data_IF_019384505552
#
_entry.id   IF_019384505552
#
_cell.length_a   1.000
_cell.length_b   1.000
_cell.length_c   1.000
_cell.angle_alpha   90.00
_cell.angle_beta   90.00
_cell.angle_gamma   90.00
#
_symmetry.space_group_name_H-M   'P 1'
#
loop_
_entity.id
_entity.type
_entity.pdbx_description
1 polymer ?
#
# COMPACT_ATOMS: atom_id res chain seq x y z
N UNK A 1 -1.90 -19.69 -6.15
CA UNK A 1 -0.52 -19.47 -7.24
C UNK A 1 0.02 -19.55 -5.94
N UNK A 2 1.11 -19.86 -5.88
CA UNK A 2 2.31 -19.36 -4.93
C UNK A 2 2.86 -17.93 -5.07
N UNK A 3 2.86 -16.84 -3.75
CA UNK A 3 3.76 -15.42 -3.53
C UNK A 3 4.90 -16.22 -3.13
N UNK A 4 5.88 -15.80 -4.43
CA UNK A 4 7.07 -15.77 -3.96
C UNK A 4 7.61 -14.90 -2.41
N UNK A 5 8.77 -15.48 -2.03
CA UNK A 5 9.30 -14.64 -0.68
C UNK A 5 10.20 -12.74 -1.28
N UNK A 6 10.62 -13.50 -2.33
CA UNK A 6 10.97 -12.27 -2.85
C UNK A 6 10.08 -10.91 -3.72
N UNK A 7 9.21 -11.59 -3.93
CA UNK A 7 8.10 -10.61 -4.49
C UNK A 7 7.90 -9.05 -3.73
N UNK A 8 8.51 -8.36 -4.45
CA UNK A 8 8.65 -6.75 -3.51
C UNK A 8 7.01 -5.82 -3.13
N UNK A 9 6.29 -6.41 -4.25
CA UNK A 9 4.75 -6.02 -3.97
C UNK A 9 3.28 -6.51 -3.57
N UNK A 10 3.80 -7.60 -3.02
CA UNK A 10 2.73 -8.93 -2.16
C UNK A 10 3.47 -10.51 -1.47
N UNK A 11 2.90 -9.87 -0.19
CA UNK A 11 3.38 -10.95 0.85
C UNK A 11 2.44 -11.76 1.28
N UNK A 12 2.71 -13.34 1.21
CA UNK A 12 1.39 -14.39 1.76
C UNK A 12 1.11 -14.09 3.20
N UNK A 13 0.21 -13.61 3.92
CA UNK A 13 0.67 -13.89 5.25
C UNK A 13 0.91 -15.43 6.29
N UNK A 14 0.87 -16.37 5.40
CA UNK A 14 1.10 -17.26 5.76
C UNK A 14 2.40 -17.55 5.90
N UNK A 15 3.28 -16.49 4.84
CA UNK A 15 5.02 -16.38 4.15
C UNK A 15 5.64 -16.10 5.50
N UNK A 16 6.67 -16.27 5.53
CA UNK A 16 8.07 -15.56 6.41
C UNK A 16 8.15 -14.03 6.69
N UNK A 17 7.68 -13.42 5.18
CA UNK A 17 7.66 -12.08 5.07
C UNK A 17 6.71 -11.15 5.88
N UNK A 18 6.00 -12.03 6.19
CA UNK A 18 4.33 -11.28 6.55
C UNK A 18 4.65 -10.62 7.79
N UNK A 19 5.92 -11.10 8.81
CA UNK A 19 6.04 -10.32 10.01
C UNK A 19 6.77 -9.26 10.08
N UNK A 20 6.89 -8.66 9.38
CA UNK A 20 7.93 -7.14 8.89
C UNK A 20 7.17 -6.73 8.60
N UNK A 21 7.30 -5.41 10.12
CA UNK A 21 6.47 -4.67 9.79
C UNK A 21 6.92 -3.18 9.28
N UNK A 22 7.86 -3.25 8.57
CA UNK A 22 8.47 -2.30 7.40
C UNK A 22 7.82 -2.42 6.11
N UNK A 23 7.71 -4.05 5.85
CA UNK A 23 6.80 -4.16 4.46
C UNK A 23 5.93 -4.26 4.89
N UNK A 24 5.20 -4.43 5.64
CA UNK A 24 3.70 -4.64 5.45
C UNK A 24 3.08 -4.06 6.14
N UNK A 25 3.35 -3.34 7.09
CA UNK A 25 2.86 -2.55 8.67
C UNK A 25 2.11 -3.45 9.30
N UNK A 26 2.19 -2.58 10.99
CA UNK A 26 1.69 -3.06 12.10
C UNK A 26 0.93 -3.80 12.31
N UNK A 27 -0.32 -3.52 11.25
CA UNK A 27 -1.92 -4.36 11.32
C UNK A 27 -1.60 -5.70 11.35
N UNK A 28 -0.75 -5.80 9.51
CA UNK A 28 -0.64 -7.06 9.20
C UNK A 28 0.53 -7.81 9.88
N UNK A 29 1.20 -7.60 9.82
CA UNK A 29 2.65 -8.03 10.78
C UNK A 29 1.85 -8.98 12.23
N UNK A 30 1.32 -8.04 12.97
CA UNK A 30 0.24 -8.51 14.25
C UNK A 30 -0.41 -9.89 13.57
N UNK A 31 -0.98 -9.56 12.52
CA UNK A 31 -1.82 -10.44 12.36
C UNK A 31 -1.33 -11.64 11.53
N UNK A 32 -0.24 -11.92 10.93
CA UNK A 32 0.87 -12.58 10.51
C UNK A 32 1.24 -13.71 12.20
N UNK A 33 1.54 -12.95 12.79
CA UNK A 33 2.32 -13.13 14.71
C UNK A 33 0.98 -14.27 15.07
N UNK A 34 -0.34 -13.57 15.38
CA UNK A 34 -1.35 -14.10 15.52
C UNK A 34 -1.40 -15.94 14.65
N UNK A 35 -1.53 -15.92 13.70
CA UNK A 35 -1.70 -17.19 12.89
C UNK A 35 -0.11 -18.10 12.86
N UNK A 36 0.78 -17.56 13.47
CA UNK A 36 1.91 -18.87 13.78
C UNK A 36 1.83 -18.95 14.98
N UNK A 37 0.79 -18.59 15.77
CA UNK A 37 1.00 -18.62 17.52
C UNK A 37 -0.06 -19.67 17.81
N UNK A 38 -1.04 -20.25 16.22
CA UNK A 38 -1.96 -21.10 16.48
C UNK A 38 -3.40 -20.62 16.22
N UNK A 39 -3.50 -19.26 16.25
CA UNK A 39 -4.81 -18.29 16.25
C UNK A 39 -5.37 -18.69 15.20
N UNK A 40 -6.78 -18.92 14.61
CA UNK A 40 -7.52 -18.56 13.37
C UNK A 40 -7.37 -17.11 12.64
N UNK A 41 -6.24 -17.27 11.62
CA UNK A 41 -6.57 -15.86 10.64
C UNK A 41 -6.91 -15.91 9.61
N UNK A 42 -7.35 -15.31 8.86
CA UNK A 42 -7.76 -15.36 7.43
C UNK A 42 -6.49 -15.72 6.78
N UNK A 43 -6.38 -16.33 5.45
CA UNK A 43 -5.83 -16.49 4.24
C UNK A 43 -5.88 -15.15 3.52
N UNK A 44 -4.38 -14.84 2.83
CA UNK A 44 -4.60 -13.70 2.44
C UNK A 44 -3.26 -13.66 2.12
N UNK A 45 -3.17 -12.00 1.45
CA UNK A 45 -1.87 -11.38 0.83
C UNK A 45 -1.64 -9.96 1.65
N UNK A 46 -0.70 -9.69 1.56
CA UNK A 46 -0.13 -8.33 1.72
C UNK A 46 -0.11 -7.16 0.87
N UNK A 47 -0.37 -6.59 0.44
CA UNK A 47 0.39 -5.35 -0.59
C UNK A 47 1.39 -4.72 0.49
N UNK A 48 2.45 -4.61 -0.20
CA UNK A 48 3.90 -4.19 0.46
C UNK A 48 3.78 -2.57 0.52
N UNK A 49 4.49 -2.05 1.57
CA UNK A 49 5.12 -0.45 1.32
C UNK A 49 5.71 -0.10 0.43
N UNK A 50 6.68 -1.43 -0.12
CA UNK A 50 7.24 -1.17 -1.89
C UNK A 50 6.35 -0.88 -2.97
N UNK A 51 5.10 -1.61 -2.92
CA UNK A 51 4.41 -1.95 -3.73
C UNK A 51 3.45 -0.07 -4.05
N UNK A 52 3.32 0.48 -2.83
CA UNK A 52 2.75 2.06 -2.68
C UNK A 52 4.01 3.03 -3.29
N UNK A 53 5.01 2.67 -2.70
CA UNK A 53 5.68 3.55 -3.31
C UNK A 53 6.26 3.64 -4.73
N UNK A 54 6.35 2.28 -5.23
CA UNK A 54 6.45 2.16 -6.84
C UNK A 54 5.29 2.52 -7.46
N UNK A 55 4.23 2.49 -7.36
CA UNK A 55 2.97 2.86 -7.57
C UNK A 55 3.12 4.66 -7.80
N UNK A 56 3.16 5.72 -6.85
CA UNK A 56 3.42 6.65 -6.20
C UNK A 56 4.28 7.17 -7.18
N UNK A 57 5.70 6.47 -7.82
CA UNK A 57 6.69 7.03 -8.15
C UNK A 57 6.31 6.50 -9.66
N UNK A 58 5.75 5.55 -10.32
CA UNK A 58 5.37 5.15 -11.85
C UNK A 58 4.43 6.13 -12.28
N UNK A 59 3.52 6.41 -11.67
CA UNK A 59 2.09 6.90 -11.74
C UNK A 59 2.30 8.77 -11.94
N UNK A 60 3.52 8.64 -11.46
CA UNK A 60 3.50 10.25 -11.07
C UNK A 60 3.18 11.34 -9.87
N UNK A 61 2.14 10.51 -9.47
CA UNK A 61 1.20 10.69 -8.15
C UNK A 61 2.26 11.40 -6.95
N UNK A 62 3.41 10.70 -6.96
CA UNK A 62 4.47 11.58 -6.02
C UNK A 62 4.95 12.76 -5.69
N UNK A 63 4.86 13.31 -7.45
CA UNK A 63 5.29 14.74 -7.53
C UNK A 63 3.66 15.66 -7.42
N UNK A 64 2.91 14.83 -7.81
CA UNK A 64 1.50 15.74 -7.45
C UNK A 64 1.39 15.86 -6.22
N UNK A 65 1.39 14.65 -5.42
CA UNK A 65 1.14 14.84 -3.71
C UNK A 65 1.84 16.30 -3.33
N UNK A 66 3.43 15.96 -3.54
CA UNK A 66 4.25 17.24 -3.08
C UNK A 66 3.80 18.52 -3.54
N UNK A 67 3.35 18.26 -4.93
CA UNK A 67 2.88 20.09 -5.44
C UNK A 67 1.87 20.63 -4.60
N UNK A 68 0.76 19.63 -4.41
CA UNK A 68 -0.46 20.07 -4.07
C UNK A 68 -0.31 19.97 -2.15
N UNK A 69 0.75 19.64 -1.49
CA UNK A 69 1.34 20.11 -0.23
C UNK A 69 2.19 21.53 -0.01
N UNK A 70 3.02 20.98 -0.84
CA UNK A 70 3.81 22.38 -1.31
C UNK A 70 2.92 24.16 -1.14
N UNK A 71 1.92 23.93 -1.94
CA UNK A 71 0.50 24.60 -1.54
C UNK A 71 0.06 25.06 -0.38
N UNK A 72 0.37 24.46 0.76
CA UNK A 72 -0.54 24.57 2.25
C UNK A 72 0.31 24.99 3.07
N UNK A 73 0.36 25.79 4.28
CA UNK A 73 0.83 26.68 4.68
C UNK A 73 0.68 25.75 6.36
N UNK A 74 1.60 25.75 7.15
CA UNK A 74 1.45 25.10 8.18
C UNK A 74 0.33 25.96 9.31
N UNK A 75 0.11 27.01 9.05
CA UNK A 75 -0.86 27.99 9.81
C UNK A 75 -2.13 28.00 8.53
N UNK A 76 -2.52 27.15 7.64
CA UNK A 76 -3.89 26.97 7.23
C UNK A 76 -4.72 26.55 7.69
N UNK A 77 -6.11 27.18 7.66
CA UNK A 77 -7.42 26.85 7.98
C UNK A 77 -7.79 25.31 7.86
N UNK A 78 -7.85 24.42 8.36
CA UNK A 78 -8.59 22.97 8.85
C UNK A 78 -9.40 22.50 7.22
N UNK A 79 -9.95 23.65 6.72
CA UNK A 79 -11.14 23.18 5.38
C UNK A 79 -9.85 23.30 3.97
N UNK A 80 -8.66 24.26 4.44
CA UNK A 80 -7.44 24.08 3.04
C UNK A 80 -6.84 22.95 2.66
N UNK A 81 -6.36 22.16 4.52
CA UNK A 81 -6.17 21.12 4.40
C UNK A 81 -7.09 20.01 3.93
N UNK A 82 -8.40 19.61 4.47
CA UNK A 82 -9.39 19.14 3.58
C UNK A 82 -9.53 18.99 2.23
N UNK A 83 -9.63 20.33 1.82
CA UNK A 83 -9.63 20.72 0.39
C UNK A 83 -8.17 19.78 -0.71
N UNK A 84 -6.76 20.17 0.30
CA UNK A 84 -5.77 19.58 -0.38
C UNK A 84 -5.67 17.74 -0.23
N UNK A 85 -6.69 17.51 0.85
CA UNK A 85 -6.84 15.87 0.95
C UNK A 85 -7.58 14.92 -0.41
N UNK A 86 -8.79 15.96 -0.08
CA UNK A 86 -9.75 15.78 -1.40
C UNK A 86 -9.23 15.51 -2.66
N UNK A 87 -8.33 16.99 -2.89
CA UNK A 87 -7.52 16.51 -4.18
C UNK A 87 -6.52 15.16 -4.65
N UNK A 88 -5.90 14.96 -3.65
CA UNK A 88 -5.19 13.78 -3.23
C UNK A 88 -5.77 12.70 -3.37
N UNK A 89 -6.83 12.73 -2.84
CA UNK A 89 -7.40 11.18 -2.82
C UNK A 89 -8.34 11.23 -4.22
N UNK A 90 -8.84 12.28 -4.54
CA UNK A 90 -9.33 12.34 -6.06
C UNK A 90 -8.34 11.66 -7.34
N UNK A 91 -6.94 11.98 -6.87
CA UNK A 91 -5.64 12.05 -8.01
C UNK A 91 -5.95 10.09 -7.66
N UNK A 92 -5.65 9.66 -6.39
CA UNK A 92 -5.62 8.14 -6.29
C UNK A 92 -6.88 7.38 -7.02
N UNK A 93 -8.11 7.97 -6.61
CA UNK A 93 -9.03 6.96 -7.62
C UNK A 93 -9.45 6.81 -8.74
N UNK A 94 -8.49 7.77 -9.38
CA UNK A 94 -8.52 8.36 -10.82
C UNK A 94 -7.64 8.05 -11.94
N UNK A 95 -6.55 7.42 -10.75
CA UNK A 95 -5.23 6.44 -11.35
C UNK A 95 -5.43 4.95 -11.90
N UNK A 96 -5.59 4.65 -12.87
CA UNK A 96 -5.19 3.18 -13.13
C UNK A 96 -3.79 2.55 -12.26
N UNK A 97 -4.23 1.33 -12.06
CA UNK A 97 -2.95 0.44 -11.51
C UNK A 97 -1.84 0.73 -12.84
N UNK A 98 -0.39 0.54 -12.49
CA UNK A 98 0.28 -0.21 -13.60
C UNK A 98 -0.19 -1.59 -14.49
N UNK A 99 0.17 -1.76 -15.33
CA UNK A 99 -0.42 -2.90 -16.10
C UNK A 99 0.52 -4.14 -15.53
N UNK A 100 1.85 -3.90 -14.80
CA UNK A 100 2.70 -4.96 -14.35
C UNK A 100 1.75 -5.07 -13.00
N UNK A 101 1.86 -4.08 -12.10
CA UNK A 101 1.07 -4.43 -10.36
C UNK A 101 -0.01 -4.82 -10.93
N UNK A 102 -0.73 -4.56 -11.93
CA UNK A 102 -2.49 -5.11 -12.02
C UNK A 102 -2.65 -6.42 -12.33
N UNK A 103 -1.39 -7.03 -13.37
CA UNK A 103 -1.41 -8.41 -13.48
C UNK A 103 -0.67 -9.26 -12.40
N UNK A 104 0.32 -8.93 -11.53
CA UNK A 104 0.86 -9.45 -10.26
C UNK A 104 -0.16 -9.58 -9.31
N UNK A 105 -1.55 -8.44 -8.96
CA UNK A 105 -2.14 -8.81 -7.93
C UNK A 105 -3.52 -9.84 -8.19
N UNK A 106 -3.54 -9.43 -9.54
CA UNK A 106 -4.62 -10.56 -10.56
C UNK A 106 -4.13 -12.25 -10.34
N UNK A 107 -3.13 -12.19 -10.46
CA UNK A 107 -2.08 -13.61 -10.04
C UNK A 107 -2.26 -14.27 -8.57
N UNK A 108 -2.43 -13.23 -7.48
CA UNK A 108 -2.17 -13.55 -6.54
C UNK A 108 -3.56 -13.84 -5.99
N UNK A 109 -4.87 -13.53 -6.59
CA UNK A 109 -5.87 -14.02 -6.38
C UNK A 109 -6.55 -15.27 -6.90
N UNK A 110 -6.20 -15.99 -8.15
CA UNK A 110 -5.97 -17.16 -8.58
C UNK A 110 -5.27 -18.29 -7.71
#
# INVERSE_FOLDING_TARGET
MTVADADPWIVALAGPCAQDVARVGPKLARLADLGRAGFQVPTGYAVTVEAYRDFVRETGLERAIAAELAGIDDDADPEAFDAVASRIRARFASQPLPAAMRARFEQAYD
#
